data_IF_520081158943
#
_entry.id   IF_520081158943
#
_cell.length_a   1.000
_cell.length_b   1.000
_cell.length_c   1.000
_cell.angle_alpha   90.00
_cell.angle_beta   90.00
_cell.angle_gamma   90.00
#
_symmetry.space_group_name_H-M   'P 1'
#
loop_
_entity.id
_entity.type
_entity.pdbx_description
1 polymer ?
#
# COMPACT_ATOMS: atom_id res chain seq x y z
N UNK A 1 30.65 50.39 -10.32
CA UNK A 1 29.46 50.51 -8.87
C UNK A 1 27.94 49.84 -8.97
N UNK A 2 27.43 50.12 -10.54
CA UNK A 2 27.01 49.89 -11.08
C UNK A 2 26.60 48.49 -11.86
N UNK A 3 27.92 47.91 -12.46
CA UNK A 3 28.27 46.46 -13.24
C UNK A 3 28.44 45.30 -12.02
N UNK A 4 29.18 46.36 -10.65
CA UNK A 4 29.18 44.88 -9.32
C UNK A 4 27.81 44.42 -9.02
N UNK A 5 26.56 45.54 -9.12
CA UNK A 5 25.36 45.55 -8.47
C UNK A 5 24.82 44.98 -9.45
N UNK A 6 24.91 44.78 -10.93
CA UNK A 6 24.23 43.91 -12.27
C UNK A 6 25.05 42.11 -11.91
N UNK A 7 26.53 42.14 -11.68
CA UNK A 7 27.15 40.90 -11.19
C UNK A 7 26.19 40.28 -9.95
N UNK A 8 25.85 41.23 -8.78
CA UNK A 8 25.52 40.51 -8.02
C UNK A 8 24.21 40.39 -7.68
N UNK A 9 23.42 40.69 -8.63
CA UNK A 9 21.62 40.33 -9.17
C UNK A 9 21.76 39.19 -10.33
N UNK A 10 22.90 39.38 -10.77
CA UNK A 10 23.04 37.89 -11.99
C UNK A 10 23.03 36.85 -11.19
N UNK A 11 24.08 36.79 -10.00
CA UNK A 11 24.41 35.74 -9.29
C UNK A 11 23.40 35.48 -8.33
N UNK A 12 22.45 36.01 -7.44
CA UNK A 12 21.50 36.02 -6.64
C UNK A 12 20.63 35.23 -7.47
N UNK A 13 19.85 35.75 -8.96
CA UNK A 13 18.98 34.75 -9.75
C UNK A 13 19.83 33.49 -9.99
N UNK A 14 20.27 33.66 -10.21
CA UNK A 14 21.08 31.74 -10.74
C UNK A 14 21.12 30.90 -9.50
N UNK A 15 21.02 31.50 -8.26
CA UNK A 15 20.88 30.71 -6.98
C UNK A 15 19.52 30.49 -6.40
N UNK A 16 18.82 31.52 -6.62
CA UNK A 16 17.53 31.38 -6.34
C UNK A 16 16.60 30.02 -7.22
N UNK A 17 17.34 29.80 -8.73
CA UNK A 17 17.26 29.01 -9.38
C UNK A 17 17.45 27.61 -9.13
N UNK A 18 18.70 27.68 -8.43
CA UNK A 18 19.65 26.74 -7.72
C UNK A 18 18.75 26.05 -6.92
N UNK A 19 18.20 26.87 -5.71
CA UNK A 19 17.56 26.49 -4.93
C UNK A 19 16.12 25.81 -5.09
N UNK A 20 15.27 26.35 -6.04
CA UNK A 20 14.10 26.03 -6.59
C UNK A 20 14.21 24.56 -7.61
N UNK A 21 15.68 24.22 -7.52
CA UNK A 21 16.06 22.98 -8.52
C UNK A 21 16.50 21.67 -7.74
N UNK A 22 17.34 22.30 -6.23
CA UNK A 22 17.65 21.44 -5.59
C UNK A 22 16.89 21.22 -4.31
N UNK A 23 15.66 22.22 -3.75
CA UNK A 23 14.81 22.11 -3.16
C UNK A 23 14.12 20.72 -3.63
N UNK A 24 13.95 19.57 -2.51
CA UNK A 24 12.79 18.68 -3.11
C UNK A 24 11.11 19.34 -2.67
N UNK A 25 10.68 19.27 -4.09
CA UNK A 25 9.45 19.82 -3.79
C UNK A 25 8.36 18.46 -2.77
N UNK A 26 7.97 19.43 -1.95
CA UNK A 26 6.90 18.39 -0.95
C UNK A 26 6.51 17.54 -2.00
N UNK A 27 6.75 16.08 -1.90
CA UNK A 27 5.85 15.29 -2.36
C UNK A 27 4.36 15.21 -2.40
N UNK A 28 3.48 15.99 -3.09
CA UNK A 28 2.26 15.80 -2.87
C UNK A 28 1.18 14.38 -3.31
N UNK A 29 2.54 13.23 -3.16
CA UNK A 29 2.24 12.16 -3.01
C UNK A 29 2.08 11.70 -1.54
N UNK A 30 1.17 10.51 -1.73
CA UNK A 30 1.48 9.40 -0.22
C UNK A 30 2.69 8.83 0.23
N UNK A 31 2.67 9.00 1.40
CA UNK A 31 4.50 8.58 1.90
C UNK A 31 4.10 7.11 1.75
N UNK A 32 5.71 6.52 1.65
CA UNK A 32 5.17 4.81 1.50
C UNK A 32 4.76 4.42 2.75
N UNK A 33 5.14 4.68 3.77
CA UNK A 33 3.89 4.50 5.14
C UNK A 33 2.22 4.88 4.94
N UNK A 34 1.82 5.70 4.81
CA UNK A 34 0.77 5.46 3.86
C UNK A 34 -0.01 4.59 2.93
N UNK A 35 1.23 4.09 1.99
CA UNK A 35 0.24 3.30 1.07
C UNK A 35 1.03 1.66 1.62
N UNK A 36 2.07 1.53 2.19
CA UNK A 36 1.59 0.62 3.46
C UNK A 36 0.11 0.27 4.32
N UNK A 37 -0.01 1.30 4.84
CA UNK A 37 -1.38 1.47 5.83
C UNK A 37 -2.66 0.78 4.86
N UNK A 38 -2.80 1.68 3.27
CA UNK A 38 -3.28 1.32 2.48
C UNK A 38 -3.32 -0.18 1.83
N UNK A 39 -2.66 -0.73 1.60
CA UNK A 39 -2.59 -2.66 1.47
C UNK A 39 -2.65 -3.30 2.69
N UNK A 40 -2.34 -2.80 4.10
CA UNK A 40 -2.98 -3.40 4.80
C UNK A 40 -4.18 -3.79 5.03
N UNK A 41 -5.11 -2.65 5.02
CA UNK A 41 -6.99 -2.20 4.53
C UNK A 41 -7.15 -3.80 3.86
N UNK A 42 -6.52 -3.55 2.72
CA UNK A 42 -6.97 -3.88 1.36
C UNK A 42 -7.00 -5.52 1.43
N UNK A 43 -5.60 -5.91 2.21
CA UNK A 43 -5.32 -7.37 2.45
C UNK A 43 -6.74 -7.77 3.63
N UNK A 44 -6.82 -7.33 4.56
CA UNK A 44 -7.78 -7.47 5.63
C UNK A 44 -8.98 -7.80 5.17
N UNK A 45 -9.50 -6.62 4.33
CA UNK A 45 -11.01 -6.90 3.59
C UNK A 45 -11.13 -8.39 2.50
N UNK A 46 -10.11 -8.19 2.35
CA UNK A 46 -10.15 -9.42 1.07
C UNK A 46 -10.20 -11.13 2.34
N UNK A 47 -10.11 -11.02 3.52
CA UNK A 47 -10.02 -12.15 3.98
C UNK A 47 -11.37 -13.05 4.47
N UNK A 48 -12.61 -12.24 4.51
CA UNK A 48 -13.59 -12.79 4.48
C UNK A 48 -14.12 -13.34 3.10
N UNK A 49 -13.45 -13.14 1.66
CA UNK A 49 -13.72 -13.08 0.45
C UNK A 49 -12.81 -14.80 0.61
N UNK A 50 -11.88 -14.98 1.21
CA UNK A 50 -10.80 -15.67 1.16
C UNK A 50 -11.10 -16.73 1.94
N UNK A 51 -11.95 -16.76 3.07
CA UNK A 51 -12.68 -17.20 4.02
C UNK A 51 -13.83 -17.81 2.85
N UNK A 52 -14.81 -17.39 2.55
CA UNK A 52 -15.61 -17.42 1.47
C UNK A 52 -15.59 -19.19 0.32
N UNK A 53 -14.27 -18.19 -0.47
CA UNK A 53 -13.65 -19.43 -1.03
C UNK A 53 -13.32 -20.77 -1.01
N UNK A 54 -12.41 -20.66 0.59
CA UNK A 54 -12.40 -21.78 0.90
C UNK A 54 -13.55 -22.25 1.60
N UNK A 55 -14.19 -22.43 1.74
CA UNK A 55 -15.74 -23.24 2.08
C UNK A 55 -16.20 -23.62 1.01
N UNK A 56 -16.45 -22.75 0.21
CA UNK A 56 -17.02 -23.16 -1.54
C UNK A 56 -16.41 -23.90 -1.75
N UNK A 57 -14.72 -24.42 -2.20
CA UNK A 57 -14.37 -25.24 -2.20
C UNK A 57 -14.32 -26.64 -1.72
N UNK A 58 -13.89 -26.29 -0.19
CA UNK A 58 -13.89 -27.85 0.22
C UNK A 58 -15.59 -28.22 0.50
N UNK A 59 -16.82 -27.49 0.47
CA UNK A 59 -18.03 -28.02 0.19
C UNK A 59 -18.08 -29.18 -1.06
N UNK A 60 -17.37 -28.10 -2.56
CA UNK A 60 -17.51 -28.92 -3.85
C UNK A 60 -16.69 -30.04 -3.35
N UNK A 61 -15.70 -30.29 -2.70
CA UNK A 61 -14.40 -31.17 -2.43
C UNK A 61 -15.44 -32.47 -1.87
N UNK A 62 -16.00 -32.15 -0.77
CA UNK A 62 -16.59 -33.59 0.08
C UNK A 62 -17.59 -33.22 -0.72
N UNK A 63 -18.47 -32.76 -1.65
CA UNK A 63 -19.64 -33.30 -2.39
C UNK A 63 -19.24 -34.41 -3.39
N UNK A 64 -17.86 -34.33 -4.44
CA UNK A 64 -17.09 -34.98 -5.68
C UNK A 64 -16.95 -35.80 -4.78
N UNK A 65 -15.97 -36.29 -3.43
CA UNK A 65 -15.83 -37.11 -2.81
C UNK A 65 -16.60 -38.39 -2.41
N UNK A 66 -18.21 -37.80 -2.62
CA UNK A 66 -19.15 -38.40 -1.36
C UNK A 66 -18.61 -38.46 0.19
N UNK A 67 -18.12 -37.27 0.72
CA UNK A 67 -17.86 -37.25 1.76
C UNK A 67 -18.94 -36.84 3.11
N UNK A 68 -19.27 -36.94 3.91
CA UNK A 68 -20.27 -35.68 4.75
C UNK A 68 -19.93 -34.27 4.69
N UNK A 69 -20.26 -33.50 4.64
CA UNK A 69 -20.12 -31.92 4.21
C UNK A 69 -19.60 -31.38 5.88
N UNK A 70 -18.47 -30.90 5.32
CA UNK A 70 -17.82 -30.27 7.42
C UNK A 70 -18.70 -29.02 7.19
N UNK A 71 -18.89 -29.12 8.47
CA UNK A 71 -20.00 -28.11 9.31
C UNK A 71 -18.80 -27.01 10.29
N UNK A 72 -19.25 -25.77 10.34
CA UNK A 72 -18.20 -24.60 10.73
C UNK A 72 -17.98 -25.50 11.93
N UNK A 73 -16.42 -25.32 12.32
CA UNK A 73 -16.46 -25.96 13.95
C UNK A 73 -15.31 -26.88 14.17
N UNK A 74 -15.38 -27.92 13.12
CA UNK A 74 -14.60 -29.19 12.83
C UNK A 74 -13.07 -29.16 13.35
N UNK A 75 -12.86 -28.22 12.88
CA UNK A 75 -10.65 -27.94 12.57
C UNK A 75 -10.68 -27.18 13.65
N UNK A 76 -11.14 -26.59 14.72
CA UNK A 76 -11.00 -26.08 15.95
C UNK A 76 -11.07 -27.22 17.21
N UNK A 77 -11.18 -28.33 16.81
CA UNK A 77 -11.81 -29.58 18.12
C UNK A 77 -10.07 -30.29 17.78
N UNK A 78 -9.04 -30.70 16.75
CA UNK A 78 -8.08 -31.23 16.55
C UNK A 78 -6.91 -30.75 17.07
N UNK A 79 -6.94 -29.77 17.80
CA UNK A 79 -6.45 -28.86 18.15
C UNK A 79 -5.53 -28.32 19.71
N UNK A 80 -7.02 -28.96 20.31
CA UNK A 80 -6.68 -29.15 21.57
C UNK A 80 -6.51 -30.07 22.57
#
# INVERSE_FOLDING_TARGET
MDEQREELRSVSEKLSLLIEILSPKETEGPTLDDLLARLIEVVQEQNPILRRIDRTTGFTLDHLEGRPVRRDGDEDAHLS
#
